data_IF_831586828258
#
_entry.id   IF_831586828258
#
_cell.length_a   1.000
_cell.length_b   1.000
_cell.length_c   1.000
_cell.angle_alpha   90.00
_cell.angle_beta   90.00
_cell.angle_gamma   90.00
#
_symmetry.space_group_name_H-M   'P 1'
#
loop_
_entity.id
_entity.type
_entity.pdbx_description
1 polymer ?
#
# COMPACT_ATOMS: atom_id res chain seq x y z
N UNK A 1 10.82 -7.65 21.82
CA UNK A 1 12.49 -7.35 20.98
C UNK A 1 11.44 -6.70 19.76
N UNK A 2 11.33 -4.96 19.72
CA UNK A 2 11.22 -4.64 18.35
C UNK A 2 11.81 -4.90 17.28
N UNK A 3 11.46 -5.58 16.31
CA UNK A 3 12.09 -5.76 14.80
C UNK A 3 12.73 -4.77 14.90
N UNK A 4 14.13 -4.69 13.81
CA UNK A 4 14.55 -3.58 13.25
C UNK A 4 13.98 -3.72 12.10
N UNK A 5 13.64 -2.52 11.97
CA UNK A 5 12.67 -1.88 10.72
C UNK A 5 14.05 -2.17 9.53
N UNK A 6 13.97 -2.99 8.55
CA UNK A 6 15.02 -3.10 7.54
C UNK A 6 15.23 -1.77 6.94
N UNK A 7 16.52 -1.14 6.68
CA UNK A 7 16.24 0.37 6.11
C UNK A 7 16.84 0.16 4.57
N UNK A 8 16.10 1.31 4.26
CA UNK A 8 16.60 1.47 2.65
C UNK A 8 17.47 1.25 1.59
N UNK A 9 17.66 0.17 1.00
CA UNK A 9 19.10 0.01 0.54
C UNK A 9 19.96 1.43 0.05
N UNK A 10 21.10 1.35 0.61
CA UNK A 10 21.60 2.51 0.25
C UNK A 10 21.43 3.43 -1.26
N UNK A 11 21.83 2.09 -2.27
CA UNK A 11 21.43 2.83 -3.80
C UNK A 11 20.30 3.46 -3.96
N UNK A 12 19.05 2.72 -3.77
CA UNK A 12 17.86 3.57 -3.40
C UNK A 12 17.43 4.65 -2.82
N UNK A 13 18.28 4.67 -1.28
CA UNK A 13 18.61 5.96 -0.15
C UNK A 13 18.92 6.90 -1.33
N UNK A 14 20.13 7.06 -1.90
CA UNK A 14 21.30 8.21 -2.81
C UNK A 14 20.14 8.30 -4.03
N UNK A 15 19.28 7.80 -4.61
CA UNK A 15 19.04 7.63 -5.84
C UNK A 15 17.53 8.77 -5.59
N UNK A 16 16.44 7.96 -4.72
CA UNK A 16 14.96 8.66 -4.63
C UNK A 16 14.60 8.84 -3.25
N UNK A 17 15.96 8.55 -2.51
CA UNK A 17 15.39 9.46 -0.90
C UNK A 17 14.36 8.67 0.14
N UNK A 18 13.61 10.00 0.49
CA UNK A 18 12.46 9.48 1.03
C UNK A 18 11.03 9.29 0.12
N UNK A 19 11.68 9.00 -1.52
CA UNK A 19 10.12 8.06 -2.31
C UNK A 19 10.80 6.80 -1.72
N UNK A 20 11.32 5.87 -1.51
CA UNK A 20 11.95 4.35 -1.79
C UNK A 20 11.65 4.35 -0.15
N UNK A 21 10.66 3.39 0.16
CA UNK A 21 9.76 3.08 1.41
C UNK A 21 9.54 1.67 1.24
N UNK A 22 9.08 1.18 2.41
CA UNK A 22 8.72 -0.65 2.25
C UNK A 22 7.64 -0.68 1.51
N UNK A 23 7.12 -1.52 1.20
CA UNK A 23 5.94 -1.92 0.66
C UNK A 23 4.74 -1.93 1.98
N UNK A 24 5.28 -2.06 2.82
CA UNK A 24 3.82 -1.90 3.89
C UNK A 24 3.41 -0.48 3.98
N UNK A 25 4.48 0.73 3.80
CA UNK A 25 4.44 2.14 3.91
C UNK A 25 3.83 2.75 2.98
N UNK A 26 4.29 2.26 1.60
CA UNK A 26 3.74 2.17 0.37
C UNK A 26 2.30 2.12 0.10
N UNK A 27 1.61 0.82 0.73
CA UNK A 27 0.55 0.52 0.49
C UNK A 27 -0.48 1.49 1.59
N UNK A 28 0.06 1.96 3.00
CA UNK A 28 -0.28 3.04 3.94
C UNK A 28 -0.47 4.37 3.19
N UNK A 29 0.77 4.82 2.28
CA UNK A 29 0.52 5.96 1.92
C UNK A 29 -0.48 6.27 0.47
N UNK A 30 -0.74 4.89 0.05
CA UNK A 30 -1.71 5.03 -1.07
C UNK A 30 -2.98 4.66 -0.69
N UNK A 31 -3.41 4.32 0.49
CA UNK A 31 -4.57 3.96 1.20
C UNK A 31 -5.06 5.60 1.60
N UNK A 32 -6.23 5.98 1.41
CA UNK A 32 -7.02 6.87 1.59
C UNK A 32 -7.48 6.58 2.91
N UNK A 33 -6.80 7.88 3.84
CA UNK A 33 -6.93 8.17 5.49
C UNK A 33 -8.36 8.90 5.39
N UNK A 34 -9.61 7.87 6.24
CA UNK A 34 -10.61 9.17 5.65
C UNK A 34 -10.43 9.24 7.65
N UNK A 35 -10.56 10.17 8.23
CA UNK A 35 -11.02 10.95 9.38
C UNK A 35 -11.62 9.86 10.68
N UNK A 36 -11.08 9.61 11.68
CA UNK A 36 -11.53 8.95 12.53
C UNK A 36 -13.14 9.28 12.43
N UNK A 37 -13.71 9.98 12.92
CA UNK A 37 -14.72 11.00 12.83
C UNK A 37 -15.69 11.11 11.43
N UNK A 38 -15.41 10.55 10.06
CA UNK A 38 -15.76 10.90 9.34
C UNK A 38 -17.10 9.70 8.74
N UNK A 39 -17.97 9.80 9.16
CA UNK A 39 -19.66 9.33 8.96
C UNK A 39 -19.34 8.82 7.29
N UNK A 40 -18.31 8.28 6.70
CA UNK A 40 -18.25 7.80 5.66
C UNK A 40 -17.56 6.08 5.73
N UNK A 41 -16.91 5.69 6.55
CA UNK A 41 -16.62 4.43 6.83
C UNK A 41 -17.32 3.38 6.65
N UNK A 42 -17.39 2.18 5.67
CA UNK A 42 -18.23 0.73 5.21
C UNK A 42 -17.68 0.03 6.05
N UNK A 43 -16.82 0.48 6.84
CA UNK A 43 -16.24 -0.92 7.45
C UNK A 43 -17.27 -1.40 8.69
N UNK A 44 -18.31 -1.08 8.88
CA UNK A 44 -19.00 -1.07 10.29
C UNK A 44 -18.83 -1.73 11.50
N UNK A 45 -17.56 -0.49 11.76
CA UNK A 45 -17.27 -0.96 13.24
C UNK A 45 -16.18 -1.62 13.24
N UNK A 46 -15.79 -2.76 12.25
CA UNK A 46 -14.84 -3.88 11.99
C UNK A 46 -13.31 -2.93 11.71
N UNK A 47 -13.30 -1.78 12.00
CA UNK A 47 -12.30 -1.25 11.63
C UNK A 47 -11.54 -1.42 10.26
N UNK A 48 -10.58 -0.59 9.08
CA UNK A 48 -10.09 -1.01 8.29
C UNK A 48 -9.07 0.04 7.84
N UNK A 49 -7.91 -0.32 6.98
CA UNK A 49 -6.57 0.20 6.93
C UNK A 49 -7.22 2.19 6.82
N UNK A 50 -8.51 1.92 6.29
CA UNK A 50 -8.47 3.71 5.96
C UNK A 50 -8.86 4.63 7.33
N UNK A 51 -9.82 3.83 8.32
CA UNK A 51 -10.17 4.27 9.39
C UNK A 51 -9.43 3.98 11.05
N UNK A 52 -8.40 2.80 10.92
CA UNK A 52 -7.83 2.59 11.84
C UNK A 52 -6.73 3.52 12.50
N UNK A 53 -6.28 4.56 11.66
CA UNK A 53 -5.40 5.68 11.99
C UNK A 53 -3.73 5.22 12.25
N UNK A 54 -3.15 5.51 13.48
CA UNK A 54 -1.98 4.76 13.38
C UNK A 54 -1.86 3.75 13.73
N UNK A 55 -2.63 2.81 13.93
CA UNK A 55 -2.62 1.14 13.96
C UNK A 55 -2.53 0.77 12.87
N UNK A 56 -2.86 1.40 11.97
CA UNK A 56 -2.43 0.74 10.72
C UNK A 56 -1.29 0.25 9.80
N UNK A 57 -0.30 0.61 10.61
CA UNK A 57 1.26 0.09 10.58
C UNK A 57 0.60 -1.84 11.22
N UNK A 58 0.13 -1.65 12.63
CA UNK A 58 0.02 -2.99 13.14
C UNK A 58 -1.45 -3.88 12.34
N UNK A 59 -2.11 -3.13 11.65
CA UNK A 59 -3.16 -3.98 11.32
C UNK A 59 -2.64 -4.40 9.96
N UNK A 60 -1.73 -3.54 9.33
CA UNK A 60 -1.24 -4.20 8.30
C UNK A 60 -0.34 -5.47 8.12
N UNK A 61 0.42 -5.38 9.04
CA UNK A 61 1.66 -6.09 9.44
C UNK A 61 1.49 -6.58 10.91
N UNK A 62 0.97 -8.18 10.87
CA UNK A 62 0.47 -8.62 12.36
C UNK A 62 1.54 -9.85 12.83
N UNK A 63 2.07 -9.68 14.26
CA UNK A 63 3.33 -10.25 14.54
C UNK A 63 2.56 -12.03 14.36
N UNK A 64 1.52 -12.60 14.01
CA UNK A 64 0.98 -13.89 13.73
C UNK A 64 1.33 -13.88 12.28
N UNK A 65 1.00 -12.87 11.77
CA UNK A 65 1.31 -13.47 9.85
C UNK A 65 2.67 -13.95 9.34
N UNK A 66 2.11 -14.84 8.25
CA UNK A 66 3.01 -15.74 7.50
C UNK A 66 4.90 -15.33 7.82
N UNK A 67 5.72 -15.64 8.05
CA UNK A 67 7.22 -14.87 7.96
C UNK A 67 7.17 -14.30 6.47
N UNK A 68 7.03 -14.86 5.51
CA UNK A 68 7.13 -14.63 4.20
C UNK A 68 6.42 -13.31 3.64
N UNK A 69 5.15 -13.18 4.08
CA UNK A 69 4.44 -12.10 3.99
C UNK A 69 4.72 -10.92 4.73
N UNK A 70 5.65 -11.39 6.02
CA UNK A 70 6.01 -10.22 7.29
C UNK A 70 7.44 -9.61 6.37
N UNK A 71 8.23 -10.46 5.36
CA UNK A 71 9.28 -10.40 4.76
C UNK A 71 9.23 -9.79 3.67
N UNK A 72 8.10 -10.05 2.92
CA UNK A 72 7.57 -8.85 1.62
C UNK A 72 7.15 -7.42 2.36
N UNK A 73 5.99 -7.41 3.32
CA UNK A 73 5.97 -5.92 3.44
C UNK A 73 7.06 -5.21 3.90
N UNK A 74 8.19 -5.79 4.63
CA UNK A 74 9.17 -5.10 5.65
C UNK A 74 10.44 -5.05 4.81
N UNK A 75 10.64 -5.78 3.84
CA UNK A 75 12.01 -5.92 3.23
C UNK A 75 11.91 -6.21 1.64
N UNK A 76 10.91 -5.60 1.09
CA UNK A 76 10.62 -5.06 -0.40
C UNK A 76 10.63 -3.94 -0.17
N UNK A 77 11.16 -2.78 -1.14
CA UNK A 77 11.20 -1.63 -1.43
C UNK A 77 10.55 -0.72 -2.42
N UNK A 78 9.81 0.21 -2.79
CA UNK A 78 9.01 0.42 -3.94
C UNK A 78 9.18 2.04 -3.58
N UNK A 79 9.51 2.72 -5.05
CA UNK A 79 10.05 3.74 -5.44
C UNK A 79 8.49 4.06 -6.23
N UNK A 80 7.52 5.26 -5.99
CA UNK A 80 6.50 5.71 -6.69
C UNK A 80 7.10 6.59 -7.23
N UNK A 81 6.61 6.61 -8.59
CA UNK A 81 6.99 8.02 -9.29
C UNK A 81 5.69 9.39 -9.03
N UNK A 82 6.39 10.50 -9.15
CA UNK A 82 5.64 11.65 -9.26
C UNK A 82 4.84 11.74 -10.10
N UNK A 83 4.91 11.63 -11.60
CA UNK A 83 4.32 10.92 -12.26
C UNK A 83 3.35 10.08 -12.66
N UNK A 84 3.29 9.24 -11.42
CA UNK A 84 2.09 8.33 -11.16
C UNK A 84 1.00 8.82 -11.21
N UNK A 85 -0.31 8.45 -12.22
CA UNK A 85 -1.44 8.73 -12.17
C UNK A 85 -1.81 8.41 -10.46
N UNK A 86 -2.56 9.07 -9.74
CA UNK A 86 -3.60 9.48 -8.90
C UNK A 86 -4.40 7.77 -8.73
N UNK A 87 -4.45 7.28 -7.30
CA UNK A 87 -4.64 5.99 -7.31
C UNK A 87 -6.71 6.07 -8.01
N UNK A 88 -6.82 5.35 -9.10
CA UNK A 88 -8.56 5.62 -9.25
C UNK A 88 -9.19 5.04 -7.93
N UNK A 89 -10.34 5.75 -7.87
CA UNK A 89 -11.43 5.67 -6.57
C UNK A 89 -11.87 3.96 -7.00
N UNK A 90 -11.45 3.87 -5.70
CA UNK A 90 -11.77 1.83 -5.38
C UNK A 90 -13.07 2.08 -5.82
N UNK A 91 -14.13 1.69 -6.55
CA UNK A 91 -15.31 1.62 -6.77
C UNK A 91 -15.42 0.25 -6.00
N UNK A 92 -16.44 0.14 -4.36
CA UNK A 92 -16.63 -1.14 -4.01
C UNK A 92 -17.80 -1.73 -4.65
N UNK A 93 -18.86 -0.70 -5.68
CA UNK A 93 -19.21 -2.00 -6.15
C UNK A 93 -18.51 -2.87 -7.86
N UNK A 94 -17.60 -2.48 -7.88
CA UNK A 94 -16.88 -3.03 -8.86
C UNK A 94 -15.98 -4.70 -8.24
N UNK A 95 -17.24 -5.61 -8.30
CA UNK A 95 -16.85 -6.94 -7.72
C UNK A 95 -15.85 -7.79 -8.82
N UNK A 96 -14.53 -7.02 -8.69
CA UNK A 96 -13.54 -7.63 -10.10
C UNK A 96 -13.00 -8.66 -9.21
N UNK A 97 -12.93 -9.96 -10.05
CA UNK A 97 -11.96 -10.76 -10.02
C UNK A 97 -10.70 -11.05 -9.73
N UNK A 98 -9.92 -11.38 -8.99
CA UNK A 98 -8.46 -11.37 -9.05
C UNK A 98 -7.94 -11.84 -10.68
N UNK A 99 -8.62 -12.50 -11.59
CA UNK A 99 -8.32 -12.48 -12.44
C UNK A 99 -8.50 -11.26 -13.43
N UNK A 100 -9.64 -10.76 -13.14
CA UNK A 100 -9.87 -9.27 -13.96
C UNK A 100 -8.65 -7.87 -13.21
N UNK A 101 -8.56 -8.03 -12.03
CA UNK A 101 -7.40 -7.29 -11.47
C UNK A 101 -6.19 -7.49 -12.20
N UNK A 102 -5.53 -8.51 -12.44
CA UNK A 102 -4.50 -8.62 -13.13
C UNK A 102 -4.37 -8.41 -14.75
N UNK A 103 -5.61 -8.54 -14.89
CA UNK A 103 -5.48 -8.12 -16.41
C UNK A 103 -5.30 -6.57 -16.68
N UNK A 104 -6.48 -5.91 -16.02
CA UNK A 104 -6.27 -4.26 -16.16
C UNK A 104 -4.98 -3.75 -15.75
N UNK A 105 -4.53 -4.30 -14.69
CA UNK A 105 -3.31 -3.82 -14.09
C UNK A 105 -1.65 -4.38 -15.38
N UNK A 106 -2.51 -4.82 -16.50
CA UNK A 106 -1.18 -5.20 -17.56
C UNK A 106 -1.88 -4.41 -18.65
N UNK A 107 -2.88 -4.04 -18.93
CA UNK A 107 -3.69 -3.08 -20.11
C UNK A 107 -2.98 -1.80 -20.07
N UNK A 108 -3.06 -1.28 -18.54
CA UNK A 108 -2.40 0.16 -18.26
C UNK A 108 -1.05 0.36 -18.83
N UNK A 109 -0.05 -0.55 -18.94
CA UNK A 109 1.28 -0.98 -19.00
C UNK A 109 1.70 -0.37 -20.62
N UNK A 110 0.36 -0.11 -21.57
CA UNK A 110 0.59 -0.81 -23.02
C UNK A 110 0.03 0.38 -23.35
N UNK A 111 0.06 1.84 -22.74
CA UNK A 111 -0.07 3.13 -23.27
C UNK A 111 0.26 4.23 -23.18
N UNK A 112 1.56 4.86 -23.51
CA UNK A 112 2.80 5.73 -23.67
C UNK A 112 3.39 5.43 -24.97
N UNK A 113 3.38 5.83 -26.38
CA UNK A 113 4.73 5.85 -27.30
C UNK A 113 3.80 6.54 -28.44
N UNK A 114 4.12 7.70 -28.70
CA UNK A 114 4.23 8.54 -29.78
C UNK A 114 4.33 9.61 -29.13
#
# INVERSE_FOLDING_TARGET
MARKRKRVPEVLWRLFHHRARSLAETILALVPQLPATASGCRCKGRRCLSCIGEEAMYFLVRPDDPSDYRKLLTGCFVVVSENAPPLADFDPHCRWSQCEVRSVSVSLRGASGA
#
